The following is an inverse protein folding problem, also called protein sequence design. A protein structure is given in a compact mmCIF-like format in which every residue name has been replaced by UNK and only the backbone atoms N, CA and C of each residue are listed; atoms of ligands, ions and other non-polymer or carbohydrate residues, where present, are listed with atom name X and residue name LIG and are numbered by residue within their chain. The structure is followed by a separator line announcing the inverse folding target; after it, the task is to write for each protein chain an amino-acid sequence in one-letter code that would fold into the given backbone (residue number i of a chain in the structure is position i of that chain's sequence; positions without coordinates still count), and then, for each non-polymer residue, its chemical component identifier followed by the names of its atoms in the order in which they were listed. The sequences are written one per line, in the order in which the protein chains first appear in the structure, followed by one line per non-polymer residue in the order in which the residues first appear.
data_IF_239283558955
#
_entry.id   IF_239283558955
#
_cell.length_a   1.000
_cell.length_b   1.000
_cell.length_c   1.000
_cell.angle_alpha   90.00
_cell.angle_beta   90.00
_cell.angle_gamma   90.00
#
_symmetry.space_group_name_H-M   'P 1'
#
loop_
_entity.id
_entity.type
_entity.pdbx_description
1 polymer ?
#
# COMPACT_ATOMS: atom_id res chain seq x y z
N UNK A 1 -15.02 15.88 25.99
CA UNK A 1 -13.44 16.23 25.02
C UNK A 1 -12.60 14.53 25.43
N UNK A 2 -12.61 13.79 24.77
CA UNK A 2 -12.31 12.51 24.87
C UNK A 2 -10.45 12.34 23.88
N UNK A 3 -9.51 12.62 24.87
CA UNK A 3 -8.25 12.37 24.79
C UNK A 3 -7.94 10.97 24.02
N UNK A 4 -8.41 11.55 22.92
CA UNK A 4 -7.87 10.21 21.84
C UNK A 4 -6.44 10.06 21.15
N UNK A 5 -5.76 9.03 22.19
CA UNK A 5 -4.13 8.63 21.67
C UNK A 5 -4.18 8.86 20.37
N UNK A 6 -3.13 9.90 19.59
CA UNK A 6 -2.97 9.77 18.44
C UNK A 6 -2.16 8.56 17.73
N UNK A 7 -2.74 7.64 17.63
CA UNK A 7 -2.00 6.31 17.15
C UNK A 7 -2.23 6.02 15.65
N UNK A 8 -1.28 6.11 14.82
CA UNK A 8 -1.66 5.24 13.95
C UNK A 8 -1.98 3.83 13.58
N UNK A 9 -2.85 3.45 12.42
CA UNK A 9 -3.37 2.49 12.57
C UNK A 9 -2.88 2.09 11.16
N UNK A 10 -3.06 0.90 11.00
CA UNK A 10 -2.61 -0.21 9.35
C UNK A 10 -3.58 -0.76 8.52
N UNK A 11 -4.07 -0.52 7.59
CA UNK A 11 -4.67 -1.63 6.97
C UNK A 11 -4.41 -2.97 6.85
N UNK A 12 -5.08 -3.75 6.30
CA UNK A 12 -4.50 -5.04 5.92
C UNK A 12 -3.78 -4.95 4.25
N UNK A 13 -3.25 -5.97 3.67
CA UNK A 13 -2.40 -5.69 2.50
C UNK A 13 -3.57 -5.61 1.21
N UNK A 14 -3.09 -4.27 1.08
CA UNK A 14 -4.16 -4.30 -0.67
C UNK A 14 -3.38 -4.93 -1.83
N UNK A 15 -3.79 -5.72 -2.78
CA UNK A 15 -2.97 -5.83 -3.93
C UNK A 15 -3.56 -4.84 -4.69
N UNK A 16 -2.67 -4.29 -5.75
CA UNK A 16 -2.83 -3.85 -6.71
C UNK A 16 -3.11 -3.83 -7.71
N UNK A 17 -3.13 -5.38 -8.41
CA UNK A 17 -3.63 -6.17 -9.21
C UNK A 17 -5.05 -6.73 -8.68
N UNK A 18 -5.19 -6.71 -7.66
CA UNK A 18 -6.31 -7.13 -7.02
C UNK A 18 -7.92 -5.80 -7.37
N UNK A 19 -6.79 -4.42 -7.23
CA UNK A 19 -7.31 -3.26 -7.98
C UNK A 19 -8.08 -3.04 -8.80
N UNK A 20 -6.92 -3.25 -9.85
CA UNK A 20 -7.00 -3.72 -11.16
C UNK A 20 -7.79 -4.48 -11.66
N UNK A 21 -7.95 -5.68 -11.29
CA UNK A 21 -8.97 -6.75 -11.57
C UNK A 21 -10.23 -6.56 -11.04
N UNK A 22 -10.60 -5.30 -10.33
CA UNK A 22 -11.89 -4.93 -9.53
C UNK A 22 -12.20 -6.62 -8.67
N UNK A 23 -11.33 -7.06 -7.91
CA UNK A 23 -11.42 -7.90 -6.64
C UNK A 23 -12.22 -7.55 -5.92
N UNK A 24 -13.46 -8.13 -5.54
CA UNK A 24 -14.55 -7.77 -4.42
C UNK A 24 -14.07 -7.46 -3.39
N UNK A 25 -13.49 -8.69 -2.83
CA UNK A 25 -12.47 -8.57 -1.76
C UNK A 25 -11.63 -7.48 -1.52
N UNK A 26 -10.41 -7.55 -2.16
CA UNK A 26 -9.59 -6.31 -2.70
C UNK A 26 -10.35 -4.77 -1.99
N UNK A 27 -11.46 -4.40 -2.81
CA UNK A 27 -12.12 -3.61 -2.78
C UNK A 27 -12.89 -3.50 -1.54
N UNK A 28 -13.37 -4.48 -0.90
CA UNK A 28 -13.49 -4.22 0.63
C UNK A 28 -12.71 -3.84 1.35
N UNK A 29 -11.63 -4.03 1.31
CA UNK A 29 -10.31 -3.53 2.10
C UNK A 29 -10.34 -2.14 1.86
N UNK A 30 -10.71 -1.71 1.15
CA UNK A 30 -10.38 0.25 0.63
C UNK A 30 -11.61 0.85 1.63
N UNK A 31 -12.18 0.23 2.35
CA UNK A 31 -13.05 1.06 3.00
C UNK A 31 -12.78 1.39 4.35
N UNK A 32 -13.05 2.63 4.52
CA UNK A 32 -12.80 3.89 5.67
C UNK A 32 -13.53 4.23 6.85
N UNK A 33 -13.24 3.67 7.71
CA UNK A 33 -14.18 4.51 8.93
C UNK A 33 -13.92 5.51 9.48
N UNK A 34 -14.56 6.64 9.83
CA UNK A 34 -14.24 8.24 10.36
C UNK A 34 -13.35 8.03 11.08
N UNK A 35 -13.41 7.15 12.27
CA UNK A 35 -13.30 6.79 13.20
C UNK A 35 -11.35 6.09 12.89
N UNK A 36 -11.08 5.79 11.94
CA UNK A 36 -9.91 5.01 12.11
C UNK A 36 -8.96 5.94 11.60
N UNK A 37 -8.99 7.39 11.62
CA UNK A 37 -7.88 8.29 11.02
C UNK A 37 -7.54 8.05 12.69
N UNK A 38 -5.53 8.33 12.68
CA UNK A 38 -4.87 8.67 11.21
C UNK A 38 -4.47 7.24 10.29
N UNK A 39 -5.13 6.65 9.54
CA UNK A 39 -4.78 5.23 8.52
C UNK A 39 -3.90 5.49 7.96
N UNK A 40 -3.11 4.55 7.74
CA UNK A 40 -2.02 4.10 6.71
C UNK A 40 -2.42 2.68 5.49
N UNK A 41 -3.00 2.97 4.36
CA UNK A 41 -3.30 1.54 3.79
C UNK A 41 -2.30 0.85 2.71
N UNK A 42 -2.04 -0.01 3.19
CA UNK A 42 -0.91 -1.13 2.98
C UNK A 42 -0.64 -1.52 1.11
N UNK A 43 -0.18 -1.03 0.50
CA UNK A 43 -0.50 -1.66 -1.01
C UNK A 43 0.92 -2.66 -1.18
N UNK A 44 0.71 -3.84 -2.50
CA UNK A 44 1.43 -4.46 -2.67
C UNK A 44 1.64 -4.74 -3.58
N UNK A 45 2.69 -4.99 -4.80
CA UNK A 45 2.92 -5.40 -5.85
C UNK A 45 4.18 -4.79 -6.70
N UNK A 46 4.33 -5.53 -7.92
CA UNK A 46 5.56 -5.14 -8.77
C UNK A 46 5.70 -4.43 -9.81
N UNK A 47 4.55 -3.64 -10.05
CA UNK A 47 4.90 -3.40 -11.56
C UNK A 47 4.64 -1.24 -11.17
N UNK A 48 5.20 -0.50 -11.39
CA UNK A 48 5.08 0.78 -10.88
C UNK A 48 3.97 1.65 -11.03
N UNK A 49 3.36 1.27 -12.55
CA UNK A 49 2.28 2.19 -13.30
C UNK A 49 1.28 1.27 -12.53
N UNK A 50 0.82 0.37 -11.86
CA UNK A 50 -0.43 -0.14 -11.30
C UNK A 50 0.00 -0.11 -9.89
N UNK A 51 0.95 0.38 -9.27
CA UNK A 51 1.15 0.58 -7.93
C UNK A 51 1.12 2.01 -7.87
N UNK A 52 0.84 2.85 -8.48
CA UNK A 52 0.76 4.09 -8.97
C UNK A 52 -0.96 4.53 -8.82
N UNK A 53 -1.31 3.70 -10.20
CA UNK A 53 -2.68 3.82 -10.06
C UNK A 53 -3.62 2.83 -8.57
N UNK A 54 -3.10 2.37 -8.14
CA UNK A 54 -3.70 1.72 -6.73
C UNK A 54 -3.51 2.61 -5.91
N UNK A 55 -2.29 3.74 -5.98
CA UNK A 55 -2.21 4.68 -5.00
C UNK A 55 -2.93 5.66 -4.92
N UNK A 56 -3.22 6.37 -5.84
CA UNK A 56 -4.42 7.55 -6.25
C UNK A 56 -5.86 6.76 -5.53
N UNK A 57 -5.86 5.47 -5.95
CA UNK A 57 -7.36 4.96 -5.11
C UNK A 57 -7.32 4.72 -3.80
N UNK A 58 -6.08 4.21 -3.33
CA UNK A 58 -6.33 4.44 -2.17
C UNK A 58 -6.24 6.02 -0.83
N UNK A 59 -5.60 6.86 -1.99
CA UNK A 59 -5.85 8.25 -1.34
C UNK A 59 -7.36 8.95 -1.80
N UNK A 60 -7.72 8.56 -2.43
CA UNK A 60 -8.89 9.36 -3.00
C UNK A 60 -10.18 8.17 -1.96
N UNK A 61 -10.09 7.32 -1.38
CA UNK A 61 -11.09 6.56 -0.63
C UNK A 61 -10.68 7.29 0.87
N UNK A 62 -9.82 8.49 1.38
CA UNK A 62 -9.50 8.62 2.21
C UNK A 62 -8.48 8.40 2.96
N UNK A 63 -7.02 7.56 2.91
CA UNK A 63 -5.96 7.40 3.64
C UNK A 63 -5.05 8.32 3.72
N UNK A 64 -4.69 8.50 5.06
CA UNK A 64 -4.08 9.36 5.56
C UNK A 64 -2.18 9.09 4.67
N UNK A 65 -2.27 8.13 4.79
CA UNK A 65 -0.44 7.87 4.12
C UNK A 65 -1.07 6.64 3.09
N UNK A 66 -0.11 6.18 2.47
CA UNK A 66 0.08 5.17 1.38
C UNK A 66 1.32 4.46 2.03
N UNK A 67 0.88 3.26 2.38
CA UNK A 67 2.31 2.26 2.77
C UNK A 67 2.31 1.15 1.29
N UNK A 68 3.67 0.98 1.59
CA UNK A 68 4.72 -0.05 0.75
C UNK A 68 4.77 -1.13 1.22
N UNK A 69 4.22 -2.48 1.02
CA UNK A 69 4.71 -3.76 1.34
C UNK A 69 5.91 -4.72 0.75
N UNK A 70 7.11 -3.76 1.10
CA UNK A 70 8.11 -5.12 0.49
C UNK A 70 8.92 -5.90 1.58
N UNK A 71 8.28 -6.29 2.21
CA UNK A 71 8.34 -6.94 3.60
C UNK A 71 7.63 -8.72 3.76
N UNK A 72 6.49 -8.98 3.01
CA UNK A 72 6.03 -10.30 2.90
C UNK A 72 6.88 -11.13 2.27
N UNK A 73 7.01 -12.59 3.25
CA UNK A 73 7.65 -13.40 2.96
C UNK A 73 6.96 -14.51 2.15
N UNK A 74 5.50 -14.34 2.36
CA UNK A 74 4.67 -15.54 2.11
C UNK A 74 4.46 -15.68 0.39
N UNK A 75 4.94 -16.73 -0.26
CA UNK A 75 4.88 -17.51 -1.10
C UNK A 75 3.78 -16.99 -2.14
N UNK A 76 2.90 -16.79 -2.45
CA UNK A 76 1.39 -16.46 -3.05
C UNK A 76 2.40 -14.86 -3.19
N UNK A 77 2.48 -13.75 -2.67
CA UNK A 77 3.12 -12.40 -2.72
C UNK A 77 4.44 -12.86 -3.56
N UNK A 78 5.79 -13.61 -2.95
CA UNK A 78 6.97 -13.43 -3.29
C UNK A 78 6.77 -14.18 -4.39
N UNK A 79 5.72 -15.14 -4.79
CA UNK A 79 6.20 -15.52 -6.40
C UNK A 79 5.53 -14.29 -7.54
N UNK A 80 5.50 -13.06 -7.24
CA UNK A 80 5.03 -12.43 -8.29
C UNK A 80 5.72 -11.04 -8.27
N UNK A 81 6.94 -11.54 -7.45
CA UNK A 81 8.23 -10.43 -7.54
C UNK A 81 7.71 -9.26 -6.68
N UNK A 82 6.79 -9.21 -5.73
CA UNK A 82 6.61 -8.23 -4.59
C UNK A 82 6.71 -9.03 -3.14
N UNK A 83 6.75 -7.84 -2.27
CA UNK A 83 6.67 -8.25 -0.89
C UNK A 83 8.34 -8.62 -0.74
N UNK A 84 9.10 -9.43 0.00
CA UNK A 84 10.02 -9.54 0.39
C UNK A 84 11.38 -9.45 -0.58
N UNK A 85 10.61 -10.28 -1.92
CA UNK A 85 12.12 -10.82 -3.33
C UNK A 85 11.93 -9.28 -3.88
N UNK A 86 11.08 -8.38 -3.50
CA UNK A 86 11.31 -6.79 -4.01
C UNK A 86 12.96 -6.51 -4.15
N UNK A 87 13.04 -6.46 -2.50
CA UNK A 87 14.27 -6.18 -2.11
C UNK A 87 15.56 -6.77 -3.20
N UNK A 88 15.04 -8.18 -3.39
CA UNK A 88 16.16 -8.34 -4.25
C UNK A 88 16.63 -7.60 -5.49
N UNK A 89 15.63 -6.80 -6.62
CA UNK A 89 15.49 -6.50 -7.39
C UNK A 89 16.20 -4.41 -6.76
N UNK A 90 17.52 -3.99 -6.64
CA UNK A 90 17.79 -2.87 -6.47
C UNK A 90 17.16 -2.08 -7.42
N UNK A 91 17.11 -1.92 -8.62
CA UNK A 91 16.19 -1.02 -9.59
C UNK A 91 14.64 -0.75 -9.46
N UNK A 92 13.92 -1.94 -9.00
CA UNK A 92 12.62 -2.08 -9.46
C UNK A 92 11.82 -1.18 -8.17
N UNK A 93 12.31 -1.48 -6.66
CA UNK A 93 12.24 -0.83 -5.44
C UNK A 93 11.90 0.43 -5.48
N UNK A 94 13.79 1.06 -6.15
CA UNK A 94 13.25 2.84 -6.18
C UNK A 94 11.79 3.11 -7.26
N UNK A 95 12.11 2.70 -8.28
CA UNK A 95 10.98 3.04 -9.21
C UNK A 95 9.36 2.78 -8.79
N UNK A 96 9.83 1.84 -7.95
CA UNK A 96 8.09 1.55 -7.59
C UNK A 96 7.81 2.88 -6.62
N UNK A 97 8.59 3.18 -5.36
CA UNK A 97 8.61 4.43 -4.57
C UNK A 97 8.40 5.87 -5.36
N UNK A 98 9.46 5.65 -6.01
CA UNK A 98 9.34 7.26 -7.15
C UNK A 98 7.73 7.57 -7.84
N UNK A 99 7.09 6.36 -8.46
CA UNK A 99 6.40 6.13 -9.01
C UNK A 99 5.29 6.81 -8.36
N UNK A 100 5.35 5.57 -7.14
CA UNK A 100 3.67 6.00 -6.22
C UNK A 100 3.83 7.69 -5.94
N UNK A 101 5.04 8.19 -5.04
CA UNK A 101 5.29 9.22 -4.62
C UNK A 101 4.57 10.51 -5.75
N UNK A 102 5.44 10.38 -7.01
CA UNK A 102 4.84 11.45 -7.62
C UNK A 102 3.14 11.19 -8.11
N UNK A 103 2.28 10.20 -7.63
CA UNK A 103 0.97 9.71 -8.02
C UNK A 103 0.04 10.40 -6.90
N UNK A 104 0.53 10.56 -5.82
CA UNK A 104 -0.46 10.72 -4.91
C UNK A 104 0.11 12.21 -3.85
N UNK A 105 -0.56 12.88 -2.80
CA UNK A 105 -0.59 14.08 -2.82
C UNK A 105 -0.01 13.62 -0.63
N UNK A 106 -0.36 12.49 -0.16
CA UNK A 106 0.04 12.49 1.01
C UNK A 106 1.33 11.04 1.25
N UNK A 107 1.38 11.52 2.28
CA UNK A 107 2.62 10.37 2.59
C UNK A 107 3.06 9.31 2.16
N UNK A 108 4.20 9.16 1.75
CA UNK A 108 4.43 7.61 1.29
C UNK A 108 5.46 6.82 1.99
N UNK A 109 4.94 5.88 2.28
CA UNK A 109 5.94 5.53 3.45
C UNK A 109 6.43 3.85 3.00
N UNK A 110 7.22 3.02 3.69
CA UNK A 110 7.66 1.92 3.06
C UNK A 110 7.93 0.85 4.52
N UNK A 111 6.90 -0.14 4.34
CA UNK A 111 7.42 -1.46 5.61
C UNK A 111 8.47 -2.44 4.49
N UNK A 112 9.54 -2.58 4.98
CA UNK A 112 10.68 -3.26 4.52
C UNK A 112 11.17 -4.37 6.01
N UNK A 113 11.60 -5.68 5.40
CA UNK A 113 11.77 -7.02 6.10
C UNK A 113 13.75 -7.24 5.89
N UNK A 114 14.43 -7.16 6.76
CA UNK A 114 15.48 -7.98 6.83
C UNK A 114 15.65 -9.97 6.74
#
# INVERSE_FOLDING_TARGET
MAHRTRRLVCSEMVSCAGIEHRNERTLGYLRVAADEHPLAIQLFGSDPGAMADAARMVEAVGADIVDLNFGCPVRKVTRTGAGATLLDNRELAPRIVESVAEAVDVPVTVKLRR
#
